data_IF_488483645075
#
_entry.id   IF_488483645075
#
_cell.length_a   1.000
_cell.length_b   1.000
_cell.length_c   1.000
_cell.angle_alpha   90.00
_cell.angle_beta   90.00
_cell.angle_gamma   90.00
#
_symmetry.space_group_name_H-M   'P 1'
#
loop_
_entity.id
_entity.type
_entity.pdbx_description
1 polymer ?
#
# COMPACT_ATOMS: atom_id res chain seq x y z
N UNK A 1 34.42 -5.08 -51.64
CA UNK A 1 33.66 -4.66 -50.85
C UNK A 1 33.19 -4.78 -49.60
N UNK A 2 32.87 -5.12 -49.43
CA UNK A 2 32.04 -5.46 -48.66
C UNK A 2 31.93 -4.46 -47.72
N UNK A 3 31.50 -3.96 -46.78
CA UNK A 3 30.77 -3.48 -46.75
C UNK A 3 29.88 -3.85 -45.15
N UNK A 4 29.86 -4.38 -44.90
CA UNK A 4 29.85 -5.00 -43.63
C UNK A 4 29.11 -4.09 -43.33
N UNK A 5 28.17 -3.94 -42.63
CA UNK A 5 27.31 -3.35 -41.53
C UNK A 5 27.34 -4.16 -40.75
N UNK A 6 27.54 -3.34 -39.67
CA UNK A 6 27.17 -3.73 -38.52
C UNK A 6 26.00 -3.43 -38.19
N UNK A 7 25.41 -3.95 -37.94
CA UNK A 7 24.18 -4.07 -37.46
C UNK A 7 24.20 -3.86 -36.12
N UNK A 8 24.08 -3.09 -35.14
CA UNK A 8 24.32 -3.28 -34.26
C UNK A 8 23.45 -2.52 -33.48
N UNK A 9 23.26 -4.01 -32.95
CA UNK A 9 22.31 -3.79 -31.91
C UNK A 9 21.84 -3.77 -30.76
N UNK A 10 21.65 -2.88 -30.40
CA UNK A 10 21.29 -1.93 -29.25
C UNK A 10 20.46 -2.79 -28.89
N UNK A 11 20.58 -3.41 -28.07
CA UNK A 11 19.57 -4.15 -27.06
C UNK A 11 18.87 -3.60 -26.63
N UNK A 12 18.72 -3.50 -26.30
CA UNK A 12 18.16 -2.94 -24.83
C UNK A 12 18.06 -3.18 -23.85
N UNK A 13 17.71 -3.96 -23.79
CA UNK A 13 17.11 -3.94 -22.21
C UNK A 13 16.41 -3.11 -22.20
N UNK A 14 16.02 -3.03 -21.56
CA UNK A 14 15.33 -2.81 -20.88
C UNK A 14 14.77 -3.13 -19.59
N UNK A 15 15.43 -3.52 -19.81
CA UNK A 15 14.61 -3.29 -18.57
C UNK A 15 14.41 -3.30 -17.77
N UNK A 16 13.93 -3.57 -17.64
CA UNK A 16 13.66 -3.71 -16.56
C UNK A 16 13.07 -2.96 -16.01
N UNK A 17 13.00 -2.54 -15.67
CA UNK A 17 12.55 -2.13 -15.17
C UNK A 17 11.98 -2.36 -14.05
N UNK A 18 11.79 -3.18 -13.67
CA UNK A 18 10.89 -3.29 -12.91
C UNK A 18 10.72 -2.82 -11.91
N UNK A 19 10.15 -3.24 -11.87
CA UNK A 19 9.61 -2.63 -11.37
C UNK A 19 9.21 -2.72 -10.52
N UNK A 20 9.16 -1.62 -10.23
CA UNK A 20 8.82 -1.19 -9.10
C UNK A 20 7.55 -1.30 -9.04
N UNK A 21 7.11 -1.88 -8.23
CA UNK A 21 5.56 -2.18 -8.60
C UNK A 21 5.31 -0.96 -8.09
N UNK A 22 4.70 0.29 -8.55
CA UNK A 22 4.55 1.17 -7.11
C UNK A 22 3.11 0.71 -6.83
N UNK A 23 2.68 0.52 -5.51
CA UNK A 23 1.52 -0.30 -4.67
C UNK A 23 1.05 1.66 -5.47
N UNK A 24 -0.40 0.75 -4.95
CA UNK A 24 -1.59 2.26 -5.08
C UNK A 24 -2.07 2.01 -4.05
N UNK A 25 -1.98 3.17 -3.14
CA UNK A 25 -2.87 3.63 -1.69
C UNK A 25 -4.20 4.08 -2.15
N UNK A 26 -5.38 2.76 -1.15
CA UNK A 26 -6.79 3.00 -1.77
C UNK A 26 -7.66 3.22 -0.29
N UNK A 27 -8.72 3.58 -0.70
CA UNK A 27 -9.32 4.08 0.84
C UNK A 27 -10.69 4.25 0.46
N UNK A 28 -11.48 4.06 1.41
CA UNK A 28 -13.22 3.73 1.15
C UNK A 28 -13.76 5.14 0.56
N UNK A 29 -14.76 5.70 -0.07
CA UNK A 29 -15.15 6.46 -0.99
C UNK A 29 -15.33 7.87 -0.20
N UNK A 30 -15.91 6.84 0.84
CA UNK A 30 -15.97 8.39 2.22
C UNK A 30 -15.27 9.25 2.38
N UNK A 31 -14.07 8.51 2.41
CA UNK A 31 -12.09 9.50 3.13
C UNK A 31 -12.87 11.07 2.36
N UNK A 32 -12.56 11.81 3.14
CA UNK A 32 -12.83 13.18 2.41
C UNK A 32 -11.72 13.51 1.36
N UNK A 33 -10.08 13.23 1.85
CA UNK A 33 -9.32 13.81 1.32
C UNK A 33 -8.92 12.91 0.10
N UNK A 34 -8.08 13.22 -1.02
CA UNK A 34 -7.75 12.67 -1.94
C UNK A 34 -6.19 12.55 -2.12
N UNK A 35 -5.35 12.70 -1.15
CA UNK A 35 -4.37 12.26 -0.74
C UNK A 35 -3.93 12.73 0.40
N UNK A 36 -2.65 11.78 0.32
CA UNK A 36 -2.32 11.90 1.85
C UNK A 36 -0.71 11.94 2.11
N UNK A 37 -0.37 11.98 2.85
CA UNK A 37 1.47 12.31 3.14
C UNK A 37 1.54 11.07 3.58
N UNK A 38 3.51 10.88 3.29
CA UNK A 38 3.87 9.60 3.70
C UNK A 38 3.81 9.13 5.52
N UNK A 39 4.30 10.13 5.53
CA UNK A 39 3.97 10.19 6.88
C UNK A 39 2.65 10.29 7.88
N UNK A 40 1.37 10.91 7.70
CA UNK A 40 0.31 10.17 8.20
C UNK A 40 0.05 8.74 7.39
N UNK A 41 0.16 8.12 6.40
CA UNK A 41 0.62 6.91 6.15
C UNK A 41 1.30 5.48 6.94
N UNK A 42 2.49 6.09 7.12
CA UNK A 42 2.81 5.38 7.95
C UNK A 42 2.36 5.37 9.25
N UNK A 43 1.76 6.37 9.88
CA UNK A 43 1.79 6.66 11.12
C UNK A 43 0.69 5.61 11.53
N UNK A 44 -0.65 5.62 10.09
CA UNK A 44 -1.53 5.03 10.25
C UNK A 44 -1.20 3.63 10.09
N UNK A 45 -0.45 3.05 9.44
CA UNK A 45 0.02 1.64 9.41
C UNK A 45 0.44 1.25 10.09
N UNK A 46 1.58 2.30 11.22
CA UNK A 46 2.25 1.51 12.42
C UNK A 46 1.21 1.71 13.64
N UNK A 47 0.29 1.94 13.53
CA UNK A 47 -0.30 2.56 14.96
C UNK A 47 -0.01 3.48 15.47
N UNK A 48 1.17 3.99 15.41
CA UNK A 48 1.28 5.30 15.93
C UNK A 48 -0.18 6.82 16.10
N UNK A 49 -0.45 6.63 15.06
CA UNK A 49 -2.14 7.60 14.88
C UNK A 49 -3.36 6.36 14.03
N UNK A 50 -4.43 7.22 14.84
CA UNK A 50 -5.53 5.85 14.40
C UNK A 50 -6.63 7.07 13.63
N UNK A 51 -5.83 8.03 13.05
CA UNK A 51 -6.94 9.57 12.21
C UNK A 51 -6.26 9.48 11.02
N UNK A 52 -7.00 10.26 10.10
CA UNK A 52 -6.87 11.13 8.82
C UNK A 52 -5.97 12.36 9.37
N UNK A 53 -5.69 13.28 8.53
CA UNK A 53 -4.59 14.66 8.86
C UNK A 53 -5.85 15.31 9.50
N UNK A 54 -7.39 15.22 9.07
CA UNK A 54 -8.63 15.99 9.00
C UNK A 54 -9.04 15.66 10.40
N UNK A 55 -8.38 14.70 11.40
CA UNK A 55 -9.01 14.29 12.53
C UNK A 55 -10.10 12.85 12.19
N UNK A 56 -10.76 12.57 11.03
CA UNK A 56 -11.26 11.43 11.22
C UNK A 56 -10.91 10.29 10.97
N UNK A 57 -11.73 9.10 11.16
CA UNK A 57 -10.94 7.45 12.40
C UNK A 57 -10.83 6.89 10.84
N UNK A 58 -9.41 6.71 11.41
CA UNK A 58 -8.81 5.93 9.82
C UNK A 58 -8.72 4.09 10.01
N UNK A 59 -8.73 2.77 9.36
CA UNK A 59 -9.02 1.79 9.93
C UNK A 59 -8.18 1.40 8.95
N UNK A 60 -6.73 1.06 9.08
CA UNK A 60 -5.84 0.11 7.93
C UNK A 60 -6.15 -1.03 8.19
N UNK A 61 -6.13 -1.78 6.34
CA UNK A 61 -6.35 -3.17 6.08
C UNK A 61 -5.10 -3.38 5.49
N UNK A 62 -4.49 -4.74 5.79
CA UNK A 62 -3.33 -5.25 4.78
C UNK A 62 -3.58 -6.82 4.57
N UNK A 63 -2.72 -6.75 3.53
CA UNK A 63 -2.70 -8.08 2.75
C UNK A 63 -1.95 -9.07 4.24
N UNK A 64 -2.11 -10.45 4.32
CA UNK A 64 -1.11 -11.40 4.75
C UNK A 64 0.01 -11.73 4.22
N UNK A 65 0.63 -11.38 2.90
CA UNK A 65 1.72 -11.70 3.04
C UNK A 65 1.86 -11.29 1.18
N UNK A 66 2.73 -11.82 0.42
CA UNK A 66 2.95 -11.14 -1.12
C UNK A 66 3.58 -10.23 -1.11
N UNK A 67 3.98 -9.75 -2.98
CA UNK A 67 5.09 -9.01 -3.46
C UNK A 67 4.28 -7.37 -3.12
N UNK A 68 2.98 -7.21 -3.00
CA UNK A 68 2.40 -5.67 -2.80
C UNK A 68 2.66 -5.55 -1.95
N UNK A 69 2.22 -6.57 -0.67
CA UNK A 69 2.36 -6.39 1.16
C UNK A 69 4.17 -6.08 1.10
N UNK A 70 4.81 -6.53 0.44
CA UNK A 70 6.19 -6.77 1.04
C UNK A 70 6.94 -4.92 0.23
N UNK A 71 6.17 -5.21 -0.75
CA UNK A 71 6.39 -3.63 -1.54
C UNK A 71 6.40 -2.44 -0.42
N UNK A 72 5.00 -2.55 -0.09
CA UNK A 72 4.09 -1.56 0.28
C UNK A 72 5.11 -1.21 1.64
N UNK A 73 5.20 -2.52 2.42
CA UNK A 73 6.10 -2.25 3.82
C UNK A 73 7.50 -1.26 3.38
N UNK A 74 8.38 -1.76 2.43
CA UNK A 74 9.73 -1.58 2.11
C UNK A 74 9.52 0.00 1.51
N UNK A 75 8.73 0.47 0.88
CA UNK A 75 8.04 1.84 0.49
C UNK A 75 7.87 3.05 1.32
N UNK A 76 6.68 2.16 2.30
CA UNK A 76 5.93 3.14 3.04
C UNK A 76 6.67 2.81 4.69
N UNK A 77 7.00 1.84 5.29
CA UNK A 77 7.23 1.41 6.69
C UNK A 77 8.43 1.37 7.12
N UNK A 78 8.93 0.50 6.02
CA UNK A 78 10.53 0.58 6.16
C UNK A 78 10.96 -0.80 6.99
N UNK A 79 10.18 -1.46 7.57
CA UNK A 79 10.18 -2.94 8.52
C UNK A 79 9.48 -4.04 7.23
N UNK A 80 10.55 -5.16 7.62
CA UNK A 80 9.94 -6.42 7.14
C UNK A 80 8.31 -6.57 8.27
N UNK A 81 7.86 -7.83 7.57
CA UNK A 81 6.66 -8.25 7.73
C UNK A 81 6.85 -8.50 9.18
N UNK A 82 7.96 -9.37 9.72
CA UNK A 82 8.17 -10.08 11.09
C UNK A 82 8.30 -8.64 12.07
N UNK A 83 8.62 -7.78 11.66
CA UNK A 83 8.64 -6.76 12.72
C UNK A 83 7.90 -6.14 12.62
N UNK A 84 7.09 -5.54 11.60
CA UNK A 84 5.48 -5.07 11.16
C UNK A 84 4.29 -5.14 12.42
N UNK A 85 4.53 -6.76 12.37
CA UNK A 85 3.36 -7.53 12.95
C UNK A 85 3.69 -7.51 14.55
N UNK A 86 5.15 -7.66 14.82
CA UNK A 86 5.47 -7.64 15.95
C UNK A 86 5.44 -6.45 16.82
N UNK A 87 5.47 -5.03 16.05
CA UNK A 87 5.12 -3.70 16.80
C UNK A 87 3.40 -3.99 16.83
N UNK A 88 2.66 -4.08 15.82
CA UNK A 88 1.20 -4.20 16.35
C UNK A 88 0.68 -4.80 17.51
N UNK A 89 1.28 -6.59 17.19
CA UNK A 89 1.07 -7.25 19.09
C UNK A 89 1.52 -6.24 20.43
N UNK A 90 2.47 -5.28 19.99
CA UNK A 90 2.72 -4.75 21.41
C UNK A 90 1.85 -3.90 21.88
N UNK A 91 1.36 -2.87 20.29
CA UNK A 91 0.11 -2.10 20.72
C UNK A 91 -1.33 -3.14 21.00
N UNK A 92 -1.46 -3.87 20.56
CA UNK A 92 -2.91 -4.47 20.99
C UNK A 92 -2.37 -5.30 22.30
N UNK A 93 -1.25 -5.63 22.54
CA UNK A 93 -1.21 -6.15 24.04
C UNK A 93 -1.33 -5.18 25.48
N UNK A 94 -1.12 -3.94 24.63
CA UNK A 94 -0.62 -3.23 25.76
C UNK A 94 -2.43 -2.29 25.84
N UNK A 95 -3.14 -2.79 24.92
CA UNK A 95 -4.55 -2.21 24.84
C UNK A 95 -4.42 -1.31 24.10
N UNK A 96 -3.64 -0.18 23.69
CA UNK A 96 -3.44 1.10 22.97
C UNK A 96 -4.41 0.70 21.38
N UNK A 97 -4.48 -0.54 20.89
CA UNK A 97 -5.21 -0.25 19.53
C UNK A 97 -5.19 -1.77 19.23
N UNK A 98 -6.58 -1.72 17.88
CA UNK A 98 -6.38 -3.31 17.47
C UNK A 98 -6.04 -3.72 16.23
N UNK A 99 -5.45 -4.52 15.92
CA UNK A 99 -4.75 -5.47 14.83
C UNK A 99 -5.78 -5.07 13.71
N UNK A 100 -4.96 -4.55 12.71
CA UNK A 100 -5.66 -4.38 11.35
C UNK A 100 -5.99 -5.66 11.05
N UNK A 101 -7.04 -5.90 10.25
CA UNK A 101 -7.55 -6.45 9.52
C UNK A 101 -6.63 -7.28 8.50
N UNK A 102 -6.29 -8.64 8.33
CA UNK A 102 -5.48 -8.82 7.50
C UNK A 102 -6.38 -9.71 6.20
N UNK A 103 -5.86 -9.75 4.94
CA UNK A 103 -6.75 -10.38 4.05
C UNK A 103 -5.63 -11.16 3.02
N UNK A 104 -6.25 -12.28 2.32
CA UNK A 104 -5.24 -13.28 1.53
C UNK A 104 -5.03 -12.30 0.27
N UNK A 105 -5.78 -11.98 -0.37
CA UNK A 105 -6.02 -10.83 -1.68
C UNK A 105 -6.63 -9.85 -1.62
N UNK A 106 -6.06 -9.47 -2.66
CA UNK A 106 -6.05 -7.98 -2.86
C UNK A 106 -7.78 -7.39 -3.22
N UNK A 107 -8.43 -8.49 -3.66
CA UNK A 107 -10.03 -8.42 -4.25
C UNK A 107 -10.57 -8.55 -2.80
N UNK A 108 -10.38 -9.21 -1.39
CA UNK A 108 -10.74 -9.00 -0.52
C UNK A 108 -10.64 -8.03 0.47
N UNK A 109 -9.45 -7.40 0.26
CA UNK A 109 -8.89 -6.19 1.22
C UNK A 109 -9.66 -4.90 0.44
N UNK A 110 -10.07 -4.83 -1.08
CA UNK A 110 -10.67 -4.13 -1.34
C UNK A 110 -12.22 -3.96 -1.21
N UNK A 111 -12.70 -5.27 -1.01
CA UNK A 111 -14.17 -5.13 -0.28
C UNK A 111 -14.24 -4.58 0.77
N UNK A 112 -13.39 -5.19 1.39
CA UNK A 112 -13.44 -4.27 2.91
C UNK A 112 -13.44 -2.44 2.68
N UNK A 113 -12.17 -2.08 2.01
CA UNK A 113 -12.26 -1.21 2.07
C UNK A 113 -13.30 -0.40 1.25
N UNK A 114 -14.64 -1.32 0.21
CA UNK A 114 -15.46 -0.08 -0.24
C UNK A 114 -16.71 -0.58 1.08
N UNK A 115 -16.37 -1.09 2.25
CA UNK A 115 -18.04 -1.48 3.07
C UNK A 115 -17.56 -0.49 4.68
N UNK A 116 -16.54 -0.49 4.29
CA UNK A 116 -15.99 0.33 6.30
C UNK A 116 -15.51 1.40 6.35
N UNK A 117 -16.60 2.45 6.44
CA UNK A 117 -15.99 3.76 7.00
C UNK A 117 -14.50 4.30 7.21
N UNK A 118 -13.73 4.93 6.65
CA UNK A 118 -12.36 5.20 7.02
C UNK A 118 -11.58 4.30 6.63
N UNK A 119 -12.05 3.05 5.86
CA UNK A 119 -10.77 2.15 5.64
C UNK A 119 -9.71 2.51 4.43
N UNK A 120 -8.74 2.21 4.98
CA UNK A 120 -7.24 2.35 3.74
C UNK A 120 -6.72 0.90 4.15
N UNK A 121 -6.20 0.84 2.16
CA UNK A 121 -5.47 -0.24 2.44
C UNK A 121 -4.47 0.28 1.05
N UNK A 122 -3.74 -0.80 0.39
CA UNK A 122 -2.63 -0.60 -1.06
C UNK A 122 -3.73 -1.79 -1.89
N UNK A 123 -2.89 -1.69 -2.95
CA UNK A 123 -3.12 -2.76 -3.71
C UNK A 123 -2.37 -2.54 -4.90
N UNK A 124 -1.78 -2.93 -5.76
CA UNK A 124 -0.87 -3.05 -7.14
C UNK A 124 -1.12 -2.63 -8.37
N UNK A 125 -2.75 -2.32 -8.25
CA UNK A 125 -2.93 -1.13 -9.55
C UNK A 125 -4.27 -0.11 -8.88
N UNK A 126 -4.42 0.66 -10.12
CA UNK A 126 -5.55 1.77 -9.41
C UNK A 126 -7.04 0.53 -9.22
N UNK A 127 -8.14 0.84 -8.40
CA UNK A 127 -9.18 0.46 -8.01
C UNK A 127 -10.50 0.28 -8.89
N UNK A 128 -10.79 -0.99 -9.62
CA UNK A 128 -11.96 -0.92 -10.32
C UNK A 128 -13.62 -1.07 -9.39
N UNK A 129 -12.90 -1.25 -8.58
CA UNK A 129 -14.51 -1.57 -7.36
C UNK A 129 -15.21 -0.57 -6.71
N UNK A 130 -16.30 -0.33 -6.90
CA UNK A 130 -17.23 0.66 -6.30
C UNK A 130 -17.01 0.85 -4.93
N UNK A 131 -16.79 1.92 -4.58
CA UNK A 131 -16.67 2.21 -3.02
C UNK A 131 -15.28 2.51 -2.78
N UNK A 132 -14.59 2.17 -4.05
CA UNK A 132 -12.76 2.03 -3.38
C UNK A 132 -12.52 3.32 -4.37
N UNK A 133 -11.77 4.28 -3.65
CA UNK A 133 -10.84 5.32 -4.66
C UNK A 133 -9.31 5.16 -4.38
N UNK A 134 -8.81 5.82 -4.94
CA UNK A 134 -7.11 5.67 -4.81
C UNK A 134 -6.64 7.30 -4.35
N UNK A 135 -5.72 7.41 -3.40
CA UNK A 135 -5.14 8.35 -3.08
C UNK A 135 -3.92 8.48 -3.59
N UNK A 136 -3.17 9.78 -3.95
CA UNK A 136 -2.11 10.14 -4.40
C UNK A 136 -0.81 10.47 -2.75
N UNK A 137 0.05 9.93 -3.01
CA UNK A 137 1.03 10.07 -1.82
C UNK A 137 1.90 11.05 -1.93
N UNK A 138 1.88 12.15 -0.98
CA UNK A 138 2.60 13.05 -1.61
C UNK A 138 3.98 13.52 -0.12
#
# INVERSE_FOLDING_TARGET
MRNMRLASFAAWALLGVGALQAQVIVANAGVKSSEISKSDLSDIFTGASSNFGDGSHAVPATLKGGPVHEAFLKTYIGKKDLLFRGDWRVLVFSGKATMPQAFETEEELLHYVASVPGAIGYASSAPHTSGVKSLAVK
#
